data_IF_030907990416
#
_entry.id   IF_030907990416
#
_cell.length_a   1.000
_cell.length_b   1.000
_cell.length_c   1.000
_cell.angle_alpha   90.00
_cell.angle_beta   90.00
_cell.angle_gamma   90.00
#
_symmetry.space_group_name_H-M   'P 1'
#
loop_
_entity.id
_entity.type
_entity.pdbx_description
1 polymer ?
#
# COMPACT_ATOMS: atom_id res chain seq x y z
N UNK A 1 -35.22 -0.54 -34.47
CA UNK A 1 -33.63 -0.38 -34.02
C UNK A 1 -33.27 -1.54 -32.73
N UNK A 2 -32.42 -2.59 -32.81
CA UNK A 2 -32.77 -3.45 -32.24
C UNK A 2 -30.84 -3.17 -31.58
N UNK A 3 -31.23 -2.67 -30.07
CA UNK A 3 -30.46 -2.59 -29.24
C UNK A 3 -29.27 -3.82 -29.32
N UNK A 4 -28.02 -3.40 -29.74
CA UNK A 4 -27.10 -5.26 -29.31
C UNK A 4 -26.94 -4.82 -27.97
N UNK A 5 -27.59 -5.85 -27.25
CA UNK A 5 -26.90 -6.44 -26.09
C UNK A 5 -25.44 -6.99 -26.65
N UNK A 6 -24.26 -5.93 -25.99
CA UNK A 6 -22.86 -6.24 -25.96
C UNK A 6 -22.83 -7.46 -25.08
N UNK A 7 -23.06 -8.75 -25.91
CA UNK A 7 -22.84 -9.63 -24.88
C UNK A 7 -21.31 -9.61 -24.19
N UNK A 8 -21.33 -10.11 -22.87
CA UNK A 8 -19.81 -10.51 -22.14
C UNK A 8 -18.94 -10.72 -22.50
N UNK A 9 -18.51 -9.92 -22.58
CA UNK A 9 -16.99 -10.26 -22.88
C UNK A 9 -15.71 -10.30 -21.88
N UNK A 10 -15.60 -11.52 -22.19
CA UNK A 10 -13.94 -11.99 -21.25
C UNK A 10 -13.08 -11.46 -22.15
N UNK A 11 -12.40 -10.71 -21.71
CA UNK A 11 -11.61 -9.67 -22.86
C UNK A 11 -10.39 -10.41 -21.75
N UNK A 12 -9.52 -10.96 -22.73
CA UNK A 12 -7.79 -11.35 -22.41
C UNK A 12 -6.67 -10.26 -23.35
N UNK A 13 -5.92 -9.83 -22.61
CA UNK A 13 -5.01 -9.12 -23.03
C UNK A 13 -3.57 -10.07 -22.73
N UNK A 14 -2.43 -9.94 -23.38
CA UNK A 14 -1.00 -10.27 -23.37
C UNK A 14 -0.07 -9.31 -22.71
N UNK A 15 0.15 -8.60 -22.18
CA UNK A 15 1.60 -7.81 -22.36
C UNK A 15 2.97 -7.86 -21.71
N UNK A 16 4.14 -7.69 -22.63
CA UNK A 16 5.50 -8.45 -22.36
C UNK A 16 6.71 -7.39 -22.84
N UNK A 17 7.51 -7.15 -21.86
CA UNK A 17 8.27 -6.11 -22.33
C UNK A 17 9.69 -5.93 -21.49
N UNK A 18 10.86 -5.00 -21.49
CA UNK A 18 11.65 -5.12 -20.82
C UNK A 18 11.57 -4.07 -20.07
N UNK A 19 12.50 -4.02 -19.16
CA UNK A 19 12.08 -3.16 -17.72
C UNK A 19 14.16 -2.67 -18.32
N UNK A 20 13.81 -1.42 -18.36
CA UNK A 20 15.38 -0.82 -18.56
C UNK A 20 15.84 -0.47 -17.02
N UNK A 21 17.16 -0.51 -16.96
CA UNK A 21 17.95 -0.25 -15.59
C UNK A 21 17.70 1.76 -15.88
N UNK A 22 18.12 2.33 -16.88
CA UNK A 22 17.81 3.68 -17.07
C UNK A 22 16.55 4.44 -17.20
N UNK A 23 16.19 5.67 -16.62
CA UNK A 23 15.17 6.12 -16.34
C UNK A 23 14.95 6.25 -15.06
N UNK A 24 13.18 6.80 -14.82
CA UNK A 24 12.79 6.90 -13.17
C UNK A 24 12.58 5.67 -12.95
N UNK A 25 12.06 5.14 -11.99
CA UNK A 25 11.64 4.01 -10.58
C UNK A 25 10.52 3.37 -11.14
N UNK A 26 9.82 4.47 -12.21
CA UNK A 26 8.41 3.26 -12.77
C UNK A 26 8.63 3.31 -13.92
N UNK A 27 7.62 2.10 -14.85
CA UNK A 27 6.97 2.06 -15.95
C UNK A 27 5.98 1.63 -16.18
N UNK A 28 5.21 2.44 -16.61
CA UNK A 28 3.55 2.71 -16.92
C UNK A 28 3.44 1.34 -18.36
N UNK A 29 2.16 0.55 -18.15
CA UNK A 29 1.77 -0.19 -19.48
C UNK A 29 0.52 0.37 -19.34
N UNK A 30 -0.16 0.63 -20.00
CA UNK A 30 -1.52 1.01 -20.55
C UNK A 30 -2.54 -0.39 -21.30
N UNK A 31 -3.75 -0.47 -21.02
CA UNK A 31 -4.65 -1.41 -21.00
C UNK A 31 -6.18 -0.94 -21.28
N UNK A 32 -6.86 -1.46 -22.00
CA UNK A 32 -8.27 -1.16 -22.17
C UNK A 32 -9.42 -2.23 -21.18
N UNK A 33 -9.62 -1.68 -20.65
CA UNK A 33 -11.18 -1.65 -20.42
C UNK A 33 -12.22 -1.74 -20.37
N UNK A 34 -13.00 -3.01 -21.11
CA UNK A 34 -14.47 -2.71 -21.85
C UNK A 34 -15.49 -2.03 -20.90
N UNK A 35 -16.75 -1.60 -21.82
CA UNK A 35 -17.82 -1.24 -20.84
C UNK A 35 -18.61 -2.54 -20.42
N UNK A 36 -19.11 -2.22 -19.37
CA UNK A 36 -19.76 -3.50 -18.86
C UNK A 36 -18.87 -4.96 -18.02
N UNK A 37 -17.60 -3.99 -17.89
CA UNK A 37 -16.37 -4.85 -16.71
C UNK A 37 -16.84 -4.69 -15.51
N UNK A 38 -16.99 -5.41 -14.61
CA UNK A 38 -17.26 -5.24 -13.17
C UNK A 38 -16.23 -5.78 -12.33
N UNK A 39 -15.10 -6.47 -13.12
CA UNK A 39 -14.12 -7.22 -12.71
C UNK A 39 -12.78 -6.82 -13.36
N UNK A 40 -11.35 -6.68 -12.83
CA UNK A 40 -10.92 -6.90 -13.69
C UNK A 40 -9.34 -7.74 -13.21
N UNK A 41 -8.92 -8.67 -13.62
CA UNK A 41 -7.62 -9.45 -12.98
C UNK A 41 -6.25 -9.53 -13.75
N UNK A 42 -5.29 -8.84 -12.93
CA UNK A 42 -4.42 -8.88 -14.10
C UNK A 42 -3.05 -9.97 -12.75
N UNK A 43 -2.36 -10.58 -13.75
CA UNK A 43 -0.95 -11.84 -13.59
C UNK A 43 -0.32 -10.96 -14.22
N UNK A 44 0.77 -11.28 -12.99
CA UNK A 44 2.09 -10.64 -13.24
C UNK A 44 2.88 -11.44 -12.74
N UNK A 45 4.21 -11.16 -13.88
CA UNK A 45 5.54 -11.88 -13.10
C UNK A 45 6.69 -10.94 -13.84
N UNK A 46 7.93 -11.03 -13.28
CA UNK A 46 8.94 -10.37 -13.70
C UNK A 46 9.93 -11.85 -14.23
N UNK A 47 9.09 -12.81 -14.14
CA UNK A 47 9.83 -13.82 -14.98
C UNK A 47 11.57 -13.99 -14.16
N UNK A 48 11.85 -13.75 -13.40
CA UNK A 48 13.32 -14.09 -12.55
C UNK A 48 13.24 -14.25 -11.01
N UNK A 49 14.01 -14.66 -10.79
CA UNK A 49 14.65 -15.24 -9.27
C UNK A 49 14.95 -14.00 -8.18
N UNK A 50 15.43 -12.91 -9.18
CA UNK A 50 16.43 -12.04 -8.64
C UNK A 50 16.11 -10.44 -8.94
N UNK A 51 14.95 -10.45 -10.05
CA UNK A 51 14.62 -9.43 -10.41
C UNK A 51 13.34 -9.21 -9.51
N UNK A 52 12.72 -7.76 -8.96
CA UNK A 52 12.16 -7.77 -8.11
C UNK A 52 11.40 -6.69 -8.92
N UNK A 53 9.95 -6.35 -9.56
CA UNK A 53 9.16 -6.01 -9.77
C UNK A 53 7.54 -5.31 -8.66
N UNK A 54 7.44 -4.53 -8.15
CA UNK A 54 6.36 -3.53 -7.68
C UNK A 54 5.23 -3.75 -8.91
N UNK A 55 3.69 -4.25 -8.51
CA UNK A 55 2.54 -4.17 -9.02
C UNK A 55 1.78 -3.08 -8.78
N UNK A 56 1.23 -1.64 -9.32
CA UNK A 56 0.19 -1.32 -9.13
C UNK A 56 -1.03 -1.08 -10.02
N UNK A 57 -2.27 -0.43 -9.70
CA UNK A 57 -2.93 -0.20 -10.75
C UNK A 57 -4.03 1.26 -10.69
N UNK A 58 -3.89 1.70 -11.82
CA UNK A 58 -4.33 2.96 -11.90
C UNK A 58 -5.61 2.71 -12.80
N UNK A 59 -6.97 3.43 -12.95
CA UNK A 59 -7.98 3.60 -13.22
C UNK A 59 -8.04 5.08 -13.88
N UNK A 60 -9.24 5.61 -14.65
CA UNK A 60 -9.55 6.40 -14.91
C UNK A 60 -9.17 7.56 -13.62
N UNK A 61 -10.25 7.17 -12.74
CA UNK A 61 -10.46 7.94 -11.57
C UNK A 61 -9.23 7.67 -10.23
N UNK A 62 -8.39 7.33 -10.93
CA UNK A 62 -6.78 7.44 -9.76
C UNK A 62 -6.62 5.79 -9.26
N UNK A 63 -6.40 5.92 -8.37
CA UNK A 63 -5.30 4.69 -7.71
C UNK A 63 -6.49 3.40 -7.15
N UNK A 64 -6.22 2.35 -7.45
CA UNK A 64 -6.67 0.97 -7.43
C UNK A 64 -6.33 0.39 -6.63
N UNK A 65 -4.88 0.43 -6.23
CA UNK A 65 -3.98 -0.54 -5.10
C UNK A 65 -3.15 -0.66 -5.98
N UNK A 66 -1.71 -0.94 -4.54
CA UNK A 66 -0.59 -1.48 -4.59
C UNK A 66 -0.16 -2.46 -4.00
N UNK A 67 0.39 -3.48 -4.95
CA UNK A 67 0.44 -4.95 -4.42
C UNK A 67 2.03 -5.27 -4.12
N UNK A 68 3.08 -4.11 -4.11
CA UNK A 68 4.75 -4.59 -3.71
C UNK A 68 5.00 -5.82 -3.77
N UNK A 69 6.07 -5.72 -4.30
CA UNK A 69 6.37 -7.70 -4.11
C UNK A 69 5.25 -8.77 -4.02
N UNK A 70 4.24 -8.48 -3.97
CA UNK A 70 3.09 -9.52 -4.26
C UNK A 70 3.55 -10.54 -5.55
N UNK A 71 3.20 -11.89 -5.51
CA UNK A 71 3.00 -12.82 -6.64
C UNK A 71 1.54 -13.42 -6.95
N UNK A 72 0.80 -12.99 -5.96
CA UNK A 72 -0.86 -12.95 -5.99
C UNK A 72 -0.99 -12.26 -7.53
N UNK A 73 -2.29 -12.36 -8.18
CA UNK A 73 -3.44 -11.65 -8.92
C UNK A 73 -3.55 -10.85 -8.53
N UNK A 74 -3.37 -9.46 -9.20
CA UNK A 74 -4.28 -8.46 -8.81
C UNK A 74 -5.93 -8.23 -9.41
N UNK A 75 -6.76 -8.73 -8.36
CA UNK A 75 -8.05 -8.85 -8.55
C UNK A 75 -9.11 -7.20 -8.51
N UNK A 76 -9.54 -6.61 -9.08
CA UNK A 76 -10.22 -5.20 -8.42
C UNK A 76 -11.62 -5.58 -9.39
N UNK A 77 -12.48 -5.97 -8.37
CA UNK A 77 -13.83 -5.64 -8.72
C UNK A 77 -14.97 -4.02 -8.07
N UNK A 78 -16.31 -4.44 -8.28
CA UNK A 78 -17.03 -3.73 -7.57
C UNK A 78 -17.04 -3.38 -6.63
N UNK A 79 -17.30 -4.74 -5.53
CA UNK A 79 -17.77 -5.13 -4.08
C UNK A 79 -16.66 -4.96 -3.47
N UNK A 80 -15.86 -5.93 -3.95
CA UNK A 80 -14.45 -6.75 -3.56
C UNK A 80 -13.61 -6.53 -4.86
N UNK A 81 -12.18 -6.63 -4.14
CA UNK A 81 -11.23 -6.58 -4.70
C UNK A 81 -9.73 -7.92 -3.47
N UNK A 82 -8.59 -8.42 -4.64
CA UNK A 82 -7.73 -8.62 -4.50
C UNK A 82 -7.61 -8.18 -3.05
N UNK A 83 -6.27 -8.65 -1.53
CA UNK A 83 -5.58 -8.26 -0.88
C UNK A 83 -4.80 -6.12 -1.32
N UNK A 84 -4.45 -5.37 -0.28
CA UNK A 84 -3.87 -4.39 -1.37
C UNK A 84 -4.44 -3.46 -2.28
N UNK A 85 -5.33 -4.06 -2.72
CA UNK A 85 -6.55 -3.77 -3.90
C UNK A 85 -7.79 -2.92 -3.33
N UNK A 86 -8.41 -1.55 -3.41
CA UNK A 86 -9.79 -0.82 -3.61
C UNK A 86 -10.78 -1.38 -4.54
N UNK A 87 -11.72 -1.80 -4.08
CA UNK A 87 -12.49 -2.09 -4.97
C UNK A 87 -13.69 -0.87 -5.21
N UNK A 88 -14.36 -1.00 -5.96
CA UNK A 88 -15.41 0.50 -6.15
C UNK A 88 -15.77 0.17 -8.39
N UNK A 89 -16.65 1.17 -8.31
CA UNK A 89 -16.97 1.28 -9.73
C UNK A 89 -15.72 0.93 -11.01
N UNK A 90 -16.33 0.42 -11.93
CA UNK A 90 -14.94 -0.03 -12.98
C UNK A 90 -15.58 1.15 -14.08
N UNK A 91 -14.90 2.22 -13.98
CA UNK A 91 -15.14 3.16 -15.34
C UNK A 91 -14.24 2.44 -16.71
N UNK A 92 -15.08 2.13 -17.50
CA UNK A 92 -14.38 1.94 -19.42
C UNK A 92 -13.62 2.76 -19.40
N UNK A 93 -12.51 2.23 -20.30
CA UNK A 93 -11.38 3.40 -20.65
C UNK A 93 -9.94 2.65 -20.91
N UNK A 94 -9.05 3.63 -20.43
CA UNK A 94 -7.33 3.28 -20.65
C UNK A 94 -7.28 3.19 -19.04
N UNK A 95 -6.84 1.68 -18.70
CA UNK A 95 -6.24 1.48 -17.34
C UNK A 95 -4.25 1.45 -17.42
N UNK A 96 -4.09 1.43 -16.28
CA UNK A 96 -2.49 1.73 -16.21
C UNK A 96 -2.17 0.79 -15.42
N UNK A 97 -1.36 -0.55 -15.65
CA UNK A 97 -0.35 -1.33 -14.64
C UNK A 97 1.16 -0.40 -14.45
N UNK A 98 1.19 0.35 -13.53
CA UNK A 98 2.24 0.74 -13.28
C UNK A 98 3.53 -0.30 -12.29
N UNK A 99 4.61 -0.59 -13.10
CA UNK A 99 5.54 -1.22 -12.76
C UNK A 99 6.72 -0.64 -12.11
N UNK A 100 6.92 -1.13 -10.71
CA UNK A 100 7.89 -0.07 -10.10
C UNK A 100 8.87 -1.17 -10.03
N UNK A 101 10.11 -0.41 -10.25
CA UNK A 101 11.44 -0.70 -10.24
C UNK A 101 12.39 -1.38 -8.98
N UNK A 102 11.66 -2.40 -7.93
CA UNK A 102 12.51 -2.72 -6.94
C UNK A 102 13.88 -2.94 -6.42
N UNK A 103 13.69 -3.86 -7.29
CA UNK A 103 15.13 -4.66 -7.79
C UNK A 103 15.37 -5.10 -9.20
N UNK A 104 16.43 -4.17 -9.90
CA UNK A 104 16.32 -4.70 -11.63
C UNK A 104 18.14 -5.11 -11.29
N UNK A 105 18.78 -6.57 -12.78
CA UNK A 105 19.83 -6.81 -12.27
C UNK A 105 20.80 -5.93 -13.60
N UNK A 106 22.15 -5.66 -13.21
CA UNK A 106 23.02 -5.08 -14.41
C UNK A 106 21.96 -4.72 -16.02
N UNK A 107 21.40 -5.89 -16.76
CA UNK A 107 20.95 -5.33 -17.88
C UNK A 107 19.42 -4.86 -18.11
N UNK A 108 18.56 -4.87 -16.63
CA UNK A 108 17.36 -4.49 -16.27
C UNK A 108 16.38 -5.49 -16.39
N UNK A 109 15.00 -5.61 -16.27
CA UNK A 109 14.51 -6.86 -16.23
C UNK A 109 13.22 -7.14 -17.05
N UNK A 110 12.55 -7.90 -17.09
CA UNK A 110 11.58 -8.70 -17.72
C UNK A 110 9.78 -8.32 -17.60
N UNK A 111 8.78 -8.08 -18.21
CA UNK A 111 8.18 -8.60 -17.48
C UNK A 111 6.90 -8.89 -18.49
N UNK A 112 6.10 -10.06 -17.74
CA UNK A 112 4.66 -10.62 -18.59
C UNK A 112 3.43 -10.24 -17.57
N UNK A 113 2.44 -9.77 -18.55
CA UNK A 113 1.31 -9.37 -17.95
C UNK A 113 0.27 -9.73 -18.48
N UNK A 114 -0.67 -10.67 -17.92
CA UNK A 114 -2.62 -10.98 -18.58
C UNK A 114 -2.95 -10.16 -17.65
N UNK A 115 -3.98 -9.65 -18.75
CA UNK A 115 -5.35 -8.63 -18.25
C UNK A 115 -6.01 -9.35 -18.66
N UNK A 116 -7.45 -9.88 -18.09
CA UNK A 116 -8.72 -10.59 -18.03
C UNK A 116 -9.80 -9.47 -17.49
N UNK A 117 -10.67 -9.32 -18.18
CA UNK A 117 -11.86 -8.22 -17.69
C UNK A 117 -13.11 -9.08 -18.05
N UNK A 118 -13.66 -9.04 -16.70
CA UNK A 118 -14.94 -9.94 -16.74
C UNK A 118 -16.46 -9.07 -16.50
N UNK A 119 -17.14 -9.91 -16.93
CA UNK A 119 -18.78 -9.22 -16.71
C UNK A 119 -19.57 -9.53 -14.89
N UNK A 120 -18.68 -10.82 -14.41
CA UNK A 120 -19.19 -11.61 -13.57
C UNK A 120 -18.06 -10.90 -11.76
N UNK A 121 -18.09 -11.12 -10.90
CA UNK A 121 -17.57 -11.22 -9.50
C UNK A 121 -16.85 -12.38 -9.47
N UNK A 122 -16.00 -12.75 -8.80
CA UNK A 122 -15.46 -13.91 -8.62
C UNK A 122 -14.94 -14.09 -6.82
N UNK A 123 -14.84 -12.69 -6.55
CA UNK A 123 -14.38 -13.04 -5.34
C UNK A 123 -15.41 -12.98 -4.07
N UNK A 124 -15.64 -13.28 -3.54
CA UNK A 124 -16.21 -13.25 -2.34
C UNK A 124 -16.42 -11.91 -1.34
N UNK A 125 -17.60 -11.15 -1.17
CA UNK A 125 -17.48 -10.26 -0.17
C UNK A 125 -17.48 -10.27 0.71
N UNK A 126 -16.41 -9.25 1.22
CA UNK A 126 -15.96 -9.38 2.64
C UNK A 126 -16.69 -7.76 3.17
N UNK A 127 -16.92 -8.17 4.36
CA UNK A 127 -18.29 -6.78 5.23
C UNK A 127 -17.07 -5.83 5.64
N UNK A 128 -17.14 -4.45 5.06
CA UNK A 128 -16.83 -3.20 5.08
C UNK A 128 -17.33 -2.16 5.50
N UNK A 129 -17.17 -1.02 6.07
CA UNK A 129 -18.01 0.06 6.53
C UNK A 129 -17.12 1.33 6.19
N UNK A 130 -18.12 2.38 6.05
CA UNK A 130 -17.06 3.66 6.15
C UNK A 130 -16.70 3.98 7.27
N UNK A 131 -15.96 4.95 7.13
CA UNK A 131 -14.89 5.64 8.00
C UNK A 131 -16.11 6.53 9.47
N UNK A 132 -15.86 6.36 10.48
CA UNK A 132 -16.72 6.77 11.87
C UNK A 132 -15.29 7.16 12.92
N UNK A 133 -15.47 8.51 13.43
CA UNK A 133 -14.71 8.71 14.18
C UNK A 133 -14.93 7.75 15.53
N UNK A 134 -13.55 7.49 16.21
CA UNK A 134 -14.08 6.00 17.13
C UNK A 134 -13.09 7.22 18.43
N UNK A 135 -13.52 6.69 19.55
CA UNK A 135 -12.95 7.43 20.36
C UNK A 135 -13.20 6.14 22.07
N UNK A 136 -12.03 5.00 22.15
CA UNK A 136 -12.26 4.01 23.20
C UNK A 136 -11.91 4.45 24.77
N UNK A 137 -11.13 6.00 24.99
CA UNK A 137 -10.73 6.62 25.72
C UNK A 137 -10.24 7.68 25.49
N UNK A 138 -10.46 8.71 26.53
CA UNK A 138 -9.94 10.00 26.56
C UNK A 138 -9.77 10.54 28.16
N UNK A 139 -9.43 9.75 28.70
CA UNK A 139 -8.13 10.34 29.76
C UNK A 139 -6.83 10.43 29.92
N UNK A 140 -6.37 11.84 30.41
CA UNK A 140 -4.93 11.94 30.54
C UNK A 140 -3.99 11.02 31.23
N UNK A 141 -3.56 9.86 30.48
CA UNK A 141 -3.10 8.58 30.87
C UNK A 141 -1.86 8.54 30.17
N UNK A 142 -0.60 7.51 29.95
CA UNK A 142 0.68 7.14 29.01
C UNK A 142 -0.57 6.32 28.34
N UNK A 143 -0.64 5.73 26.74
CA UNK A 143 -1.17 5.06 26.16
C UNK A 143 0.10 4.36 25.73
N UNK A 144 0.02 2.83 25.60
CA UNK A 144 1.20 2.23 24.87
C UNK A 144 0.38 1.62 23.41
N UNK A 145 1.41 1.97 22.28
CA UNK A 145 0.73 1.43 20.97
C UNK A 145 1.87 1.31 20.01
N UNK A 146 1.68 0.49 19.04
CA UNK A 146 2.77 0.88 17.87
C UNK A 146 2.11 1.37 16.82
N UNK A 147 2.77 1.98 16.03
CA UNK A 147 2.64 3.17 15.07
C UNK A 147 3.01 2.57 13.60
N UNK A 148 3.61 1.03 13.27
CA UNK A 148 4.20 0.68 12.49
C UNK A 148 3.86 -1.14 12.34
N UNK A 149 2.82 -1.20 11.83
CA UNK A 149 2.28 -2.75 12.17
C UNK A 149 1.73 -2.76 10.48
N UNK A 150 2.03 -4.05 9.97
CA UNK A 150 1.89 -4.70 8.38
C UNK A 150 0.55 -5.88 8.51
N UNK A 151 -0.47 -5.68 8.21
CA UNK A 151 -1.43 -6.80 8.08
C UNK A 151 -1.54 -7.93 6.36
N UNK A 152 -2.17 -8.52 6.66
CA UNK A 152 -2.85 -9.26 5.77
C UNK A 152 -3.05 -8.32 4.00
N UNK A 153 -2.94 -7.27 4.44
CA UNK A 153 -3.59 -6.12 3.61
C UNK A 153 -1.83 -5.65 2.86
N UNK A 154 -0.96 -5.98 3.82
CA UNK A 154 0.45 -5.85 2.69
C UNK A 154 1.17 -7.04 2.39
N UNK A 155 2.10 -6.88 1.05
CA UNK A 155 2.46 -7.92 0.43
C UNK A 155 3.74 -8.89 1.14
N UNK A 156 4.04 -7.70 2.47
CA UNK A 156 5.17 -8.56 3.36
C UNK A 156 4.39 -9.57 4.49
N UNK A 157 3.43 -9.25 4.46
CA UNK A 157 3.03 -9.83 6.08
C UNK A 157 1.62 -10.89 5.91
N UNK A 158 1.21 -11.52 6.58
CA UNK A 158 0.30 -12.63 6.82
C UNK A 158 -0.76 -12.60 7.61
N UNK A 159 -0.38 -11.83 8.74
CA UNK A 159 -1.36 -11.83 10.42
C UNK A 159 -2.31 -10.84 9.97
N UNK A 160 -3.84 -11.67 10.14
CA UNK A 160 -5.07 -10.83 10.10
C UNK A 160 -5.47 -10.09 11.34
N UNK A 161 -6.01 -9.35 11.21
CA UNK A 161 -6.40 -8.06 12.15
C UNK A 161 -6.55 -8.92 13.44
N UNK A 162 -7.71 -10.14 13.87
CA UNK A 162 -7.44 -10.75 14.90
C UNK A 162 -6.17 -11.35 15.99
N UNK A 163 -4.90 -11.86 14.81
CA UNK A 163 -4.21 -12.38 15.32
C UNK A 163 -3.31 -10.81 15.47
N UNK A 164 -3.09 -10.09 14.90
CA UNK A 164 -2.39 -8.51 15.42
C UNK A 164 -3.38 -8.19 16.76
N UNK A 165 -4.52 -8.26 16.91
CA UNK A 165 -5.24 -7.04 17.94
C UNK A 165 -4.85 -8.56 19.24
N UNK A 166 -4.89 -9.49 18.89
CA UNK A 166 -4.55 -10.72 20.14
C UNK A 166 -3.28 -10.71 20.80
N UNK A 167 -1.98 -10.69 19.80
CA UNK A 167 -0.27 -10.44 20.23
C UNK A 167 -0.82 -9.42 20.90
N UNK A 168 -1.35 -7.94 20.38
CA UNK A 168 -1.04 -6.71 20.54
C UNK A 168 -1.73 -6.18 22.05
N UNK A 169 -2.66 -6.75 22.31
CA UNK A 169 -3.46 -7.06 23.85
C UNK A 169 -2.66 -7.90 24.64
N UNK A 170 -1.80 -8.95 24.68
CA UNK A 170 -1.57 -9.71 25.24
C UNK A 170 -0.35 -9.17 25.82
N UNK A 171 0.49 -7.83 24.98
CA UNK A 171 1.50 -7.43 24.96
C UNK A 171 1.57 -6.20 25.80
N UNK A 172 -0.22 -5.71 26.30
CA UNK A 172 -0.40 -5.02 26.98
C UNK A 172 -0.38 -3.40 25.85
N UNK A 173 -0.79 -3.58 24.54
CA UNK A 173 -1.02 -2.10 23.80
C UNK A 173 -2.45 -1.99 24.16
N UNK A 174 -2.55 -0.62 23.75
CA UNK A 174 -3.87 0.03 23.32
C UNK A 174 -4.58 0.49 22.43
N UNK A 175 -3.76 0.75 21.47
CA UNK A 175 -3.34 0.58 19.93
C UNK A 175 -2.45 -0.11 19.17
N UNK A 176 -2.82 0.21 17.65
CA UNK A 176 -2.26 -0.13 16.74
C UNK A 176 -2.27 0.75 15.69
N UNK A 177 -1.52 0.98 14.99
CA UNK A 177 -1.74 1.83 13.02
C UNK A 177 -1.20 0.59 12.45
N UNK A 178 -2.34 0.23 11.63
CA UNK A 178 -2.25 -1.03 10.81
C UNK A 178 -1.92 0.06 9.24
N UNK A 179 -0.50 -0.26 9.14
CA UNK A 179 0.55 0.34 7.98
C UNK A 179 1.02 -0.15 6.75
N UNK A 180 -0.38 -0.93 6.74
CA UNK A 180 0.27 -1.68 4.94
C UNK A 180 1.15 -0.67 3.99
N UNK A 181 1.85 -1.47 3.17
CA UNK A 181 2.86 -1.02 1.95
C UNK A 181 1.65 0.22 1.40
N UNK A 182 1.77 1.28 0.63
CA UNK A 182 1.10 1.99 -0.25
C UNK A 182 -0.31 1.44 -0.86
N UNK A 183 -0.71 0.89 0.40
CA UNK A 183 -2.51 1.02 0.25
C UNK A 183 -3.42 1.49 1.38
N UNK A 184 -4.87 1.72 1.22
CA UNK A 184 -5.62 1.81 2.00
C UNK A 184 -6.95 1.00 2.28
N UNK A 185 -6.53 -0.25 1.57
CA UNK A 185 -7.94 -1.26 1.40
C UNK A 185 -8.10 -2.02 2.88
N UNK A 186 -6.97 -1.73 3.93
CA UNK A 186 -7.21 -2.16 5.35
C UNK A 186 -8.63 -1.05 6.00
N UNK A 187 -8.81 -0.10 5.62
CA UNK A 187 -9.41 1.09 6.31
C UNK A 187 -10.79 0.65 6.17
N UNK A 188 -11.41 0.40 5.06
CA UNK A 188 -12.92 -0.29 5.41
C UNK A 188 -13.25 -1.45 6.06
N UNK A 189 -12.24 -2.11 6.18
CA UNK A 189 -12.48 -3.73 6.75
C UNK A 189 -11.91 -3.02 8.18
N UNK A 190 -11.35 -2.57 8.82
CA UNK A 190 -10.98 -1.82 10.20
C UNK A 190 -12.36 -1.00 10.46
N UNK A 191 -12.94 -0.28 9.82
CA UNK A 191 -14.15 0.33 10.24
C UNK A 191 -15.10 -0.62 10.70
N UNK A 192 -15.01 -1.78 9.72
CA UNK A 192 -15.87 -2.76 10.01
C UNK A 192 -16.07 -3.44 11.12
N UNK A 193 -14.87 -4.13 11.46
CA UNK A 193 -14.75 -4.75 13.03
C UNK A 193 -13.78 -4.27 13.98
N UNK A 194 -13.97 -2.81 14.16
CA UNK A 194 -13.47 -1.97 15.30
C UNK A 194 -14.63 -1.92 16.43
N UNK A 195 -15.92 -2.17 16.16
CA UNK A 195 -17.11 -2.49 17.12
C UNK A 195 -17.36 -3.38 18.07
N UNK A 196 -16.15 -5.00 17.62
CA UNK A 196 -15.77 -5.83 17.88
C UNK A 196 -14.95 -5.80 18.87
N UNK A 197 -13.84 -4.89 19.01
CA UNK A 197 -12.40 -4.37 19.62
C UNK A 197 -12.79 -2.93 20.94
N UNK A 198 -13.71 -3.36 21.96
CA UNK A 198 -14.37 -1.77 22.46
C UNK A 198 -13.32 -1.60 23.37
N UNK A 199 -12.12 -2.41 24.24
CA UNK A 199 -11.07 -1.98 24.64
C UNK A 199 -10.07 -1.89 23.46
N UNK A 200 -9.55 -2.00 22.42
CA UNK A 200 -8.25 -1.99 21.40
C UNK A 200 -8.18 -1.18 20.48
N UNK A 201 -7.92 -0.50 20.31
CA UNK A 201 -8.25 0.57 19.24
C UNK A 201 -7.01 0.48 17.14
N UNK A 202 -7.55 0.18 16.95
CA UNK A 202 -7.34 0.19 15.11
C UNK A 202 -6.94 1.81 14.78
N UNK A 203 -5.48 2.20 14.63
CA UNK A 203 -5.41 3.19 13.68
C UNK A 203 -5.62 3.24 12.07
N UNK A 204 -6.11 3.67 11.57
CA UNK A 204 -6.06 3.90 10.13
C UNK A 204 -4.59 4.62 9.54
N UNK A 205 -3.86 4.00 8.87
CA UNK A 205 -2.38 4.72 8.19
C UNK A 205 -2.17 3.74 7.33
N UNK A 206 -1.08 4.08 6.37
CA UNK A 206 0.12 3.67 5.65
C UNK A 206 1.21 3.69 5.84
N UNK A 207 2.24 2.57 5.29
CA UNK A 207 3.98 3.02 5.40
C UNK A 207 3.64 3.16 3.92
N UNK A 208 3.85 4.53 3.61
CA UNK A 208 4.59 5.14 2.46
C UNK A 208 6.15 4.45 1.97
N UNK A 209 6.26 4.17 1.14
CA UNK A 209 7.10 2.86 0.69
C UNK A 209 7.92 3.64 -0.62
N UNK A 210 8.89 4.09 -0.37
CA UNK A 210 9.82 4.69 -1.47
C UNK A 210 10.77 3.96 -1.86
N UNK A 211 11.38 3.97 -3.14
CA UNK A 211 12.86 3.12 -2.86
C UNK A 211 14.23 3.85 -2.28
N UNK A 212 13.89 5.32 -1.75
CA UNK A 212 14.91 5.71 -1.07
C UNK A 212 13.81 6.54 0.20
N UNK A 213 13.51 5.57 0.86
CA UNK A 213 13.08 6.09 2.45
C UNK A 213 11.78 5.74 2.30
N UNK A 214 11.38 5.23 3.63
CA UNK A 214 10.16 4.80 4.17
C UNK A 214 9.24 6.13 5.20
N UNK A 215 8.03 6.39 5.59
CA UNK A 215 7.29 6.95 6.14
C UNK A 215 6.04 6.54 6.97
N UNK A 216 5.66 6.28 8.31
CA UNK A 216 4.19 5.81 8.42
C UNK A 216 3.21 7.39 8.54
N UNK A 217 2.44 7.23 7.47
CA UNK A 217 1.14 8.01 7.46
C UNK A 217 0.29 7.18 8.54
N UNK A 218 -0.23 8.16 9.85
CA UNK A 218 -1.08 7.85 10.85
C UNK A 218 -2.72 9.04 10.73
N UNK A 219 -3.14 8.11 10.46
CA UNK A 219 -4.59 8.60 10.76
C UNK A 219 -5.10 9.11 9.05
N UNK A 220 -4.96 8.51 7.85
CA UNK A 220 -5.18 9.06 6.56
C UNK A 220 -6.21 8.31 6.52
N UNK A 221 -7.16 8.94 5.47
CA UNK A 221 -8.06 8.76 4.91
C UNK A 221 -7.61 7.85 3.33
N UNK A 222 -7.10 8.30 2.81
CA UNK A 222 -6.93 7.85 1.58
C UNK A 222 -5.34 7.56 1.19
N UNK A 223 -5.46 6.75 0.12
CA UNK A 223 -3.92 6.64 -0.81
C UNK A 223 -2.72 8.15 -0.48
N UNK A 224 -1.64 7.93 -0.28
CA UNK A 224 -0.58 9.10 -0.56
C UNK A 224 0.29 8.48 -1.64
N UNK A 225 0.50 9.48 -2.51
CA UNK A 225 1.23 9.10 -4.04
C UNK A 225 2.73 8.70 -3.42
N UNK A 226 3.07 7.84 -3.85
CA UNK A 226 4.34 7.76 -3.06
C UNK A 226 5.52 7.63 -3.91
N UNK A 227 5.11 7.41 -5.83
CA UNK A 227 5.94 7.42 -6.20
C UNK A 227 6.88 8.69 -6.51
N UNK A 228 7.80 8.80 -5.95
CA UNK A 228 8.72 9.66 -5.89
C UNK A 228 9.51 9.43 -7.61
N UNK A 229 9.53 11.13 -7.82
CA UNK A 229 10.10 11.59 -9.33
C UNK A 229 8.76 11.45 -10.44
N UNK A 230 7.87 10.47 -10.43
CA UNK A 230 6.91 10.48 -11.19
C UNK A 230 5.84 11.89 -11.04
N UNK A 231 5.97 12.12 -12.37
CA UNK A 231 4.96 13.72 -12.46
C UNK A 231 5.50 14.48 -12.07
N UNK A 232 7.07 14.56 -11.33
CA UNK A 232 7.56 15.41 -10.48
C UNK A 232 7.14 15.10 -9.12
N UNK A 233 6.76 14.65 -8.65
CA UNK A 233 6.36 14.00 -7.39
C UNK A 233 8.11 13.94 -6.40
N UNK A 234 7.69 15.13 -4.95
CA UNK A 234 8.77 15.13 -3.91
C UNK A 234 8.19 14.46 -2.73
N UNK A 235 9.43 14.25 -1.61
CA UNK A 235 9.13 14.16 -0.51
C UNK A 235 7.91 14.97 0.25
N UNK A 236 8.47 16.25 0.40
CA UNK A 236 8.00 17.24 0.47
C UNK A 236 6.28 17.25 0.39
N UNK A 237 5.95 17.36 -1.09
CA UNK A 237 4.81 16.90 -1.59
C UNK A 237 3.96 15.33 -0.71
N UNK A 238 4.42 14.13 -0.33
CA UNK A 238 4.56 13.66 0.41
C UNK A 238 3.76 13.97 1.78
N UNK A 239 4.84 14.44 2.06
CA UNK A 239 4.62 14.95 3.72
C UNK A 239 3.53 16.00 3.79
N UNK A 240 3.70 17.03 2.64
CA UNK A 240 2.46 17.68 2.59
C UNK A 240 0.55 17.15 2.44
N UNK A 241 1.19 15.87 1.82
CA UNK A 241 -0.53 15.26 1.79
C UNK A 241 -0.71 14.34 3.04
N UNK A 242 -0.13 14.25 3.40
CA UNK A 242 -0.64 13.38 4.80
C UNK A 242 -1.08 14.54 5.52
N UNK A 243 -0.13 15.87 5.88
CA UNK A 243 -1.20 16.89 6.56
C UNK A 243 -2.31 17.28 6.26
N UNK A 244 -2.15 17.02 4.85
CA UNK A 244 -3.67 17.67 4.54
C UNK A 244 -4.99 16.71 4.58
N UNK A 245 -4.44 15.60 5.10
CA UNK A 245 -5.52 14.91 5.53
C UNK A 245 -5.71 15.06 7.04
N UNK A 246 -5.10 16.04 7.98
CA UNK A 246 -5.39 16.00 9.14
C UNK A 246 -4.70 14.67 9.80
N UNK A 247 -3.48 14.00 9.02
CA UNK A 247 -2.92 13.14 9.35
C UNK A 247 -1.33 13.62 9.78
N UNK A 248 -0.68 12.35 10.91
CA UNK A 248 0.27 12.84 10.92
C UNK A 248 1.49 11.80 10.07
N UNK A 249 3.13 12.30 10.00
CA UNK A 249 3.99 11.74 9.02
C UNK A 249 4.96 11.83 10.10
N UNK A 250 5.84 10.05 10.42
CA UNK A 250 6.57 9.29 10.93
C UNK A 250 7.55 9.00 10.00
N UNK A 251 8.79 9.13 10.18
CA UNK A 251 10.09 9.16 9.10
C UNK A 251 10.38 7.35 9.74
N UNK A 252 10.64 6.36 9.43
CA UNK A 252 10.62 4.74 9.64
C UNK A 252 12.10 4.40 9.43
N UNK A 253 12.82 4.45 10.58
CA UNK A 253 14.13 3.49 10.91
C UNK A 253 15.22 4.08 9.22
N UNK A 254 15.37 5.72 10.00
CA UNK A 254 16.49 5.69 8.61
C UNK A 254 17.59 5.99 8.37
N UNK A 255 18.03 4.98 9.38
CA UNK A 255 19.07 4.62 9.43
C UNK A 255 19.43 2.86 9.06
N UNK A 256 18.40 2.41 8.73
CA UNK A 256 18.02 0.80 8.49
C UNK A 256 18.28 0.39 7.20
N UNK A 257 19.45 0.10 6.69
CA UNK A 257 19.99 -0.46 5.47
C UNK A 257 20.46 -2.41 5.56
N UNK A 258 19.24 -2.84 4.90
CA UNK A 258 19.04 -4.19 4.70
C UNK A 258 19.03 -4.88 3.50
N UNK A 259 19.27 -3.95 2.47
CA UNK A 259 19.54 -4.18 1.18
C UNK A 259 18.20 -5.05 0.79
N UNK A 260 18.23 -5.97 -0.15
CA UNK A 260 17.50 -6.51 -0.98
C UNK A 260 16.37 -7.19 0.51
N UNK A 261 16.61 -7.31 1.83
CA UNK A 261 15.65 -7.45 2.85
C UNK A 261 14.84 -6.25 3.38
N UNK A 262 15.09 -5.40 2.65
CA UNK A 262 13.83 -3.77 3.02
C UNK A 262 14.62 -3.25 1.81
N UNK A 263 14.13 -3.01 0.34
CA UNK A 263 14.55 -2.47 -0.38
C UNK A 263 14.05 -0.60 -0.49
N UNK A 264 14.75 0.37 -0.06
CA UNK A 264 14.83 1.69 0.07
C UNK A 264 14.44 2.41 1.39
N UNK A 265 15.01 1.10 2.66
CA UNK A 265 14.49 1.35 4.05
C UNK A 265 15.06 2.37 4.42
N UNK A 266 16.70 2.78 3.88
CA UNK A 266 17.14 4.45 4.36
C UNK A 266 16.65 5.55 4.03
N UNK A 267 16.68 6.47 4.95
CA UNK A 267 15.84 7.91 4.72
C UNK A 267 17.01 8.69 3.96
N UNK A 268 16.35 8.81 2.68
CA UNK A 268 17.92 9.41 1.79
C UNK A 268 17.27 10.86 1.57
N UNK A 269 16.42 11.57 2.17
CA UNK A 269 15.74 12.87 1.45
C UNK A 269 15.75 14.12 2.85
N UNK A 270 17.13 13.80 4.01
CA UNK A 270 16.96 14.59 4.96
C UNK A 270 17.15 16.10 4.19
N UNK A 271 17.72 16.76 3.31
CA UNK A 271 17.93 17.87 3.12
C UNK A 271 16.57 18.54 1.86
N UNK A 272 15.50 17.49 1.73
CA UNK A 272 14.30 17.98 0.76
C UNK A 272 13.05 17.81 1.75
N UNK A 273 13.73 17.26 3.34
CA UNK A 273 12.69 16.81 4.01
C UNK A 273 11.62 18.05 4.79
N UNK A 274 10.60 18.57 4.65
CA UNK A 274 10.10 19.66 5.53
C UNK A 274 9.81 19.53 7.07
N UNK A 275 11.19 18.98 7.51
CA UNK A 275 11.39 18.58 9.01
C UNK A 275 9.90 19.32 10.22
N UNK A 276 9.59 20.46 9.87
CA UNK A 276 8.63 21.70 10.91
C UNK A 276 7.17 20.93 10.78
N UNK A 277 7.22 19.39 9.74
CA UNK A 277 6.15 19.07 9.17
C UNK A 277 6.26 17.55 9.34
N UNK A 278 7.30 17.16 10.58
CA UNK A 278 7.40 15.46 10.54
C UNK A 278 6.96 15.33 12.52
N UNK A 279 6.06 14.60 12.63
CA UNK A 279 5.64 14.55 13.75
C UNK A 279 6.43 13.75 14.51
N UNK A 280 7.34 12.89 14.30
CA UNK A 280 7.93 11.88 14.78
C UNK A 280 8.97 11.02 13.65
N UNK A 281 10.07 10.44 14.42
CA UNK A 281 11.34 9.20 13.60
C UNK A 281 11.28 8.01 14.45
N UNK A 282 11.49 7.26 14.23
CA UNK A 282 11.56 5.82 14.48
C UNK A 282 13.09 5.87 15.07
N UNK A 283 13.37 5.83 16.32
CA UNK A 283 14.30 5.75 16.69
C UNK A 283 15.10 4.19 17.20
N UNK A 284 13.91 3.02 17.18
CA UNK A 284 14.01 1.65 17.30
C UNK A 284 12.93 1.08 16.30
N UNK A 285 13.76 0.10 15.94
CA UNK A 285 12.31 -0.93 14.86
C UNK A 285 12.84 -1.86 15.19
N UNK A 286 11.70 -2.95 15.59
CA UNK A 286 11.41 -4.44 15.45
C UNK A 286 12.84 -4.71 16.47
N UNK A 287 13.06 -6.03 16.57
CA UNK A 287 14.31 -6.37 16.79
C UNK A 287 15.67 -6.14 16.79
N UNK A 288 15.72 -5.15 15.64
CA UNK A 288 17.36 -4.38 15.68
C UNK A 288 17.57 -3.82 16.59
N UNK A 289 18.32 -3.91 17.41
CA UNK A 289 19.44 -3.35 18.71
C UNK A 289 19.93 -1.93 17.82
N UNK A 290 19.89 -1.53 16.95
CA UNK A 290 20.85 -0.47 16.21
C UNK A 290 20.63 0.84 16.61
N UNK A 291 19.46 1.39 17.60
CA UNK A 291 19.24 2.65 18.23
C UNK A 291 19.37 2.35 19.91
N UNK A 292 19.83 1.20 20.26
CA UNK A 292 19.39 1.18 21.47
C UNK A 292 20.79 1.70 22.26
N UNK A 293 22.12 1.46 21.98
CA UNK A 293 23.15 1.90 22.19
C UNK A 293 23.82 3.21 22.32
N UNK A 294 22.84 4.30 21.74
CA UNK A 294 23.13 5.51 21.29
C UNK A 294 22.21 6.41 22.60
N UNK A 295 21.28 6.02 23.33
CA UNK A 295 20.60 6.35 24.10
C UNK A 295 20.44 5.79 25.59
N UNK A 296 21.18 4.59 26.01
CA UNK A 296 21.32 4.06 27.27
C UNK A 296 22.64 5.05 27.95
N UNK A 297 21.97 5.83 28.96
CA UNK A 297 23.03 6.20 29.81
C UNK A 297 24.14 5.37 30.23
N UNK A 298 25.38 5.73 30.13
CA UNK A 298 26.37 5.26 31.12
C UNK A 298 26.40 5.60 32.58
#
# INVERSE_FOLDING_TARGET
>A
MSLLAVAAVLSTMHYEGDVPVAGGDFVDVPFAVPAGTVEIQVTHSDGSDFVILDWGVWGPDGFRGWGGGLTDDAIIGVEQSSRSYLPGPITPGTWTVVIGKAKLDTSGGHYSIDVVCRDNATLPVQPKAPFSPVVLANERRWYKGDFHVHSVQSGDASASFADIATLAKSEGLDFVNLSDHNTSSQHALIAAIQPSYPDFLFLRGSEITTYSGHGNSVGTSSYIEHRLGHNGRTVAGIVEDVAAQNAIFIVNHPMLDLGDQCIGCAWGHVDDTPWDKVAGMELITGNFEIGVQAFVPR
#
